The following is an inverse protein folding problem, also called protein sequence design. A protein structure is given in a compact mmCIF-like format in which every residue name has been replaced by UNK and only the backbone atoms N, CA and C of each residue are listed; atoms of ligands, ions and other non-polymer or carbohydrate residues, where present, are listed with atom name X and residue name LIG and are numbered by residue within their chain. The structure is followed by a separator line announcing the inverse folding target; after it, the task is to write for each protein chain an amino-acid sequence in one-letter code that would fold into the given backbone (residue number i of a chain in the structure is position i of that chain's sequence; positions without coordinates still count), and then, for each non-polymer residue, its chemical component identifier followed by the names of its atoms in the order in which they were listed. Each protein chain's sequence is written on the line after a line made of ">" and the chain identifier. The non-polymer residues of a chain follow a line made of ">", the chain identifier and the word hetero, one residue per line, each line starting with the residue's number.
data_IF_933999376459
#
_entry.id   IF_933999376459
#
_cell.length_a   1.000
_cell.length_b   1.000
_cell.length_c   1.000
_cell.angle_alpha   90.00
_cell.angle_beta   90.00
_cell.angle_gamma   90.00
#
_symmetry.space_group_name_H-M   'P 1'
#
loop_
_entity.id
_entity.type
_entity.pdbx_description
1 polymer ?
#
# COMPACT_ATOMS: atom_id res chain seq x y z
N UNK A 1 -13.94 -0.02 -19.10
CA UNK A 1 -12.39 -0.70 -19.74
C UNK A 1 -12.14 -2.07 -20.70
N UNK A 2 -12.76 -3.00 -20.14
CA UNK A 2 -12.50 -4.68 -20.19
C UNK A 2 -13.46 -4.79 -21.51
N UNK A 3 -14.91 -4.37 -20.78
CA UNK A 3 -16.36 -4.66 -21.51
C UNK A 3 -16.04 -3.62 -23.39
N UNK A 4 -15.04 -2.38 -22.99
CA UNK A 4 -15.16 -1.69 -24.05
C UNK A 4 -13.69 -2.39 -25.31
N UNK A 5 -12.83 -3.07 -24.20
CA UNK A 5 -11.72 -3.77 -25.45
C UNK A 5 -12.44 -5.00 -26.06
N UNK A 6 -13.46 -5.70 -25.50
CA UNK A 6 -14.25 -7.01 -25.95
C UNK A 6 -14.92 -6.06 -27.06
N UNK A 7 -15.27 -5.10 -27.28
CA UNK A 7 -16.22 -4.50 -28.35
C UNK A 7 -15.38 -4.16 -29.42
N UNK A 8 -14.31 -3.77 -29.19
CA UNK A 8 -13.34 -3.31 -30.36
C UNK A 8 -12.26 -4.57 -30.51
N UNK A 9 -12.35 -5.50 -30.13
CA UNK A 9 -11.60 -6.76 -30.38
C UNK A 9 -12.08 -8.09 -30.07
N UNK A 10 -13.54 -8.09 -30.87
CA UNK A 10 -13.97 -9.72 -30.87
C UNK A 10 -13.49 -10.56 -31.05
N UNK A 11 -12.47 -10.94 -31.37
CA UNK A 11 -11.94 -12.02 -31.57
C UNK A 11 -10.41 -12.78 -31.00
N UNK A 12 -10.83 -11.50 -29.47
CA UNK A 12 -10.05 -11.57 -28.42
C UNK A 12 -10.04 -12.00 -27.25
N UNK A 13 -9.98 -13.70 -26.38
CA UNK A 13 -10.28 -13.57 -25.32
C UNK A 13 -10.30 -12.56 -23.92
N UNK A 14 -10.54 -11.39 -23.62
CA UNK A 14 -9.64 -10.79 -22.16
C UNK A 14 -10.40 -11.34 -21.02
N UNK A 15 -9.53 -11.92 -20.15
CA UNK A 15 -9.40 -11.87 -18.94
C UNK A 15 -8.79 -11.35 -17.66
N UNK A 16 -10.04 -11.52 -17.00
CA UNK A 16 -9.68 -10.03 -15.59
C UNK A 16 -8.92 -10.89 -14.27
N UNK A 17 -8.29 -10.98 -14.17
CA UNK A 17 -7.56 -11.36 -12.66
C UNK A 17 -7.94 -10.44 -11.50
N UNK A 18 -7.50 -11.32 -10.49
CA UNK A 18 -7.82 -10.26 -9.33
C UNK A 18 -6.30 -9.71 -8.99
N UNK A 19 -6.63 -8.31 -8.33
CA UNK A 19 -5.15 -7.57 -7.67
C UNK A 19 -4.25 -8.00 -7.23
N UNK A 20 -3.41 -7.57 -6.59
CA UNK A 20 -2.29 -8.23 -5.96
C UNK A 20 -2.59 -8.81 -4.37
N UNK A 21 -3.53 -7.74 -3.78
CA UNK A 21 -3.80 -7.86 -2.25
C UNK A 21 -2.84 -7.39 -0.97
N UNK A 22 -3.13 -7.54 -0.41
CA UNK A 22 -3.14 -7.82 1.25
C UNK A 22 -2.74 -9.32 1.02
N UNK A 23 -1.20 -9.48 0.97
CA UNK A 23 -0.73 -10.94 1.03
C UNK A 23 0.44 -10.85 1.80
N UNK A 24 0.95 -12.27 1.82
CA UNK A 24 2.76 -12.45 2.34
C UNK A 24 3.69 -12.12 1.61
N UNK A 25 3.50 -12.21 0.31
CA UNK A 25 4.63 -11.95 -0.37
C UNK A 25 4.73 -10.54 -0.36
N UNK A 26 3.39 -9.65 -0.22
CA UNK A 26 3.84 -7.92 0.14
C UNK A 26 4.30 -7.76 1.27
N UNK A 27 3.72 -8.31 2.19
CA UNK A 27 4.53 -8.23 4.02
C UNK A 27 5.86 -8.68 3.72
N UNK A 28 7.01 -9.47 3.40
CA UNK A 28 7.71 -10.09 3.03
C UNK A 28 8.70 -8.25 2.42
N UNK A 29 8.14 -8.21 1.49
CA UNK A 29 8.63 -7.07 0.99
C UNK A 29 8.81 -5.47 1.42
N UNK A 30 7.56 -5.29 2.62
CA UNK A 30 7.60 -4.63 3.88
C UNK A 30 8.63 -4.67 4.52
N UNK A 31 8.52 -5.67 5.20
CA UNK A 31 9.41 -6.29 5.98
C UNK A 31 10.98 -5.86 5.97
N UNK A 32 11.43 -6.17 4.37
CA UNK A 32 12.55 -5.56 3.69
C UNK A 32 13.08 -4.24 3.70
N UNK A 33 11.99 -3.81 3.14
CA UNK A 33 11.94 -2.22 2.96
C UNK A 33 11.75 -1.33 4.57
N UNK A 34 11.57 -2.23 5.54
CA UNK A 34 11.35 -1.26 7.04
C UNK A 34 13.09 -1.37 7.26
N UNK A 35 13.40 -2.67 7.30
CA UNK A 35 15.06 -2.85 7.89
C UNK A 35 15.54 -2.38 6.94
N UNK A 36 15.70 -2.13 5.52
CA UNK A 36 16.50 -1.04 4.73
C UNK A 36 16.48 0.23 5.22
N UNK A 37 15.04 0.92 5.64
CA UNK A 37 14.82 2.34 5.88
C UNK A 37 15.64 2.46 7.46
N UNK A 38 15.34 1.52 8.62
CA UNK A 38 16.25 1.66 9.14
C UNK A 38 17.40 2.10 9.21
N UNK A 39 18.12 0.91 8.87
CA UNK A 39 19.79 0.85 8.61
C UNK A 39 20.09 2.31 7.96
N UNK A 40 19.22 3.02 7.49
CA UNK A 40 19.43 4.63 7.31
C UNK A 40 19.48 6.06 8.43
N UNK A 41 19.03 5.01 9.83
CA UNK A 41 19.31 5.85 10.62
C UNK A 41 20.63 5.72 11.56
N UNK A 42 21.13 6.74 12.33
CA UNK A 42 22.68 6.65 12.57
C UNK A 42 22.36 5.80 13.92
N UNK A 43 21.72 5.95 14.83
CA UNK A 43 21.19 5.00 15.61
C UNK A 43 19.62 3.91 15.49
N UNK A 44 19.45 3.28 15.08
CA UNK A 44 17.98 2.41 14.94
C UNK A 44 18.29 1.92 16.16
N UNK A 45 16.17 1.94 16.52
CA UNK A 45 16.00 1.26 17.48
C UNK A 45 15.01 1.21 17.18
N UNK A 46 13.98 -0.08 17.30
CA UNK A 46 12.60 -0.31 16.83
C UNK A 46 11.80 0.33 17.96
N UNK A 47 12.45 -0.09 19.79
CA UNK A 47 11.47 0.08 20.55
C UNK A 47 10.83 1.96 20.41
N UNK A 48 11.70 2.90 19.97
CA UNK A 48 11.94 4.18 20.05
C UNK A 48 11.28 4.99 18.62
N UNK A 49 11.28 3.93 17.68
CA UNK A 49 10.46 3.85 16.06
C UNK A 49 9.38 4.24 15.81
N UNK A 50 8.52 4.94 15.34
CA UNK A 50 7.13 4.17 14.64
C UNK A 50 7.27 4.35 13.58
N UNK A 51 6.68 3.55 12.89
CA UNK A 51 6.56 3.41 11.52
C UNK A 51 4.96 3.46 10.89
N UNK A 52 5.03 4.52 10.21
CA UNK A 52 3.99 4.88 8.91
C UNK A 52 4.25 4.29 7.93
N UNK A 53 2.58 3.09 7.69
CA UNK A 53 2.81 2.90 6.57
C UNK A 53 1.87 3.83 5.30
N UNK A 54 2.28 4.06 4.36
CA UNK A 54 1.66 5.48 3.47
C UNK A 54 1.00 5.15 2.22
N UNK A 55 0.11 5.33 2.48
CA UNK A 55 -0.85 4.78 0.75
C UNK A 55 -1.56 5.70 -0.22
N UNK A 56 -2.22 5.66 -1.09
CA UNK A 56 -2.31 7.17 -1.30
C UNK A 56 -3.99 7.37 -1.00
N UNK A 57 -4.57 6.14 -0.35
CA UNK A 57 -5.88 5.95 0.01
C UNK A 57 -7.04 5.44 -1.65
N UNK A 58 -8.35 5.38 -0.50
CA UNK A 58 -9.35 4.90 -2.24
C UNK A 58 -10.29 5.83 -1.35
N UNK A 59 -11.53 5.66 -2.35
CA UNK A 59 -13.13 5.13 -2.17
C UNK A 59 -13.34 4.21 -1.97
N UNK A 60 -12.87 3.12 -1.80
CA UNK A 60 -13.12 1.92 -1.90
C UNK A 60 -13.35 1.66 -0.42
N UNK A 61 -13.62 1.42 0.57
CA UNK A 61 -13.82 0.69 1.97
C UNK A 61 -12.87 -0.21 2.00
N UNK A 62 -12.71 -1.26 0.67
CA UNK A 62 -12.08 -2.62 1.47
C UNK A 62 -10.81 -2.33 1.02
N UNK A 63 -10.67 -1.67 0.24
CA UNK A 63 -8.53 -1.41 -0.20
C UNK A 63 -8.01 -0.59 0.64
N UNK A 64 -8.98 0.39 1.36
CA UNK A 64 -8.40 0.90 2.67
C UNK A 64 -8.44 -0.10 3.65
N UNK A 65 -9.35 -0.28 3.93
CA UNK A 65 -8.89 -2.00 4.98
C UNK A 65 -7.79 -3.00 4.69
N UNK A 66 -7.82 -3.33 3.69
CA UNK A 66 -6.53 -4.04 3.18
C UNK A 66 -5.14 -3.61 3.40
N UNK A 67 -5.14 -2.25 3.69
CA UNK A 67 -3.83 -1.53 3.54
C UNK A 67 -3.61 -1.24 5.40
N UNK A 68 -5.21 -1.33 6.05
CA UNK A 68 -4.89 -1.39 7.60
C UNK A 68 -4.74 -3.06 8.07
N UNK A 69 -5.22 -3.83 7.46
CA UNK A 69 -4.55 -5.47 7.44
C UNK A 69 -2.88 -5.44 7.19
N UNK A 70 -2.33 -4.80 6.57
CA UNK A 70 -1.60 -4.78 6.60
C UNK A 70 -0.52 -4.42 7.03
N UNK A 71 -0.75 -3.30 7.58
CA UNK A 71 -0.01 -2.37 8.69
C UNK A 71 -0.31 -3.16 10.29
N UNK A 72 -1.67 -3.57 10.40
CA UNK A 72 -1.73 -4.46 11.38
C UNK A 72 -0.52 -5.71 11.51
N UNK A 73 -0.67 -6.62 10.34
CA UNK A 73 0.28 -7.52 10.25
C UNK A 73 2.24 -7.19 10.09
N UNK A 74 2.23 -5.70 9.87
CA UNK A 74 3.79 -5.72 9.55
C UNK A 74 3.55 -5.77 11.00
N UNK A 75 3.33 -4.62 11.98
CA UNK A 75 3.57 -4.92 13.51
C UNK A 75 3.46 -5.71 14.71
N UNK A 76 2.36 -7.00 14.02
CA UNK A 76 2.63 -8.22 14.62
C UNK A 76 3.80 -9.38 14.26
N UNK A 77 4.46 -8.99 12.58
CA UNK A 77 5.91 -9.29 12.51
C UNK A 77 7.26 -8.37 12.76
N UNK A 78 7.06 -7.22 13.68
CA UNK A 78 7.86 -6.64 13.57
C UNK A 78 8.23 -5.99 15.13
N UNK A 79 9.28 -5.58 15.75
CA UNK A 79 9.63 -5.36 17.04
C UNK A 79 8.93 -3.68 17.21
N UNK A 80 8.66 -2.98 15.68
CA UNK A 80 7.90 -1.64 16.10
C UNK A 80 6.62 -1.28 16.82
N UNK A 81 6.46 -0.93 17.70
CA UNK A 81 5.34 -0.17 18.01
C UNK A 81 5.25 1.27 18.58
N UNK A 82 4.37 2.48 17.44
CA UNK A 82 3.22 1.62 16.50
C UNK A 82 3.81 1.47 15.67
N UNK A 83 2.50 0.66 14.34
CA UNK A 83 2.78 0.88 12.78
C UNK A 83 1.37 0.95 12.63
N UNK A 84 1.25 2.56 12.56
CA UNK A 84 -0.04 3.46 11.91
C UNK A 84 -0.11 3.42 10.63
N UNK A 85 -1.43 3.57 10.35
CA UNK A 85 -1.60 3.89 8.58
C UNK A 85 -2.10 4.98 8.26
N UNK A 86 -1.23 5.79 7.29
CA UNK A 86 -1.52 6.89 6.49
C UNK A 86 -1.79 7.10 4.84
N UNK A 87 -2.34 8.19 4.77
CA UNK A 87 -2.47 8.51 3.10
C UNK A 87 -2.46 9.62 2.62
N UNK A 88 -1.99 9.28 1.43
CA UNK A 88 -1.38 10.83 0.72
C UNK A 88 -2.48 11.57 0.27
N UNK A 89 -3.46 11.17 0.22
CA UNK A 89 -5.03 11.55 -0.49
C UNK A 89 -6.36 10.73 -0.41
N UNK A 90 -7.62 11.15 -0.90
CA UNK A 90 -8.53 10.54 -1.19
C UNK A 90 -9.03 10.48 0.45
N UNK A 91 -8.44 9.80 1.43
CA UNK A 91 -9.13 9.79 2.82
C UNK A 91 -7.91 9.78 3.84
N UNK A 92 -8.38 9.33 4.97
CA UNK A 92 -7.91 9.84 6.50
C UNK A 92 -7.38 8.44 6.79
N UNK A 93 -6.63 8.90 7.77
CA UNK A 93 -5.81 10.01 8.27
C UNK A 93 -4.43 10.73 7.47
N UNK A 94 -4.15 11.59 7.22
CA UNK A 94 -2.76 12.34 6.37
C UNK A 94 -1.64 11.65 7.21
N UNK A 95 -0.72 11.89 6.46
CA UNK A 95 0.69 11.60 6.92
C UNK A 95 0.78 12.63 8.17
N UNK A 96 1.13 13.79 7.98
CA UNK A 96 1.18 14.85 8.84
C UNK A 96 0.94 14.72 10.44
N UNK A 97 -0.59 14.22 10.22
CA UNK A 97 -1.37 13.48 11.34
C UNK A 97 -1.19 12.96 12.69
N UNK A 98 -0.67 11.62 11.47
CA UNK A 98 0.00 10.09 12.21
C UNK A 98 1.65 11.05 12.95
N UNK A 99 2.35 11.25 12.01
CA UNK A 99 3.78 11.84 12.93
C UNK A 99 3.56 12.72 14.16
N UNK A 100 2.30 13.50 13.81
CA UNK A 100 2.33 14.49 14.93
C UNK A 100 1.57 13.63 16.38
N UNK A 101 0.58 12.62 16.55
CA UNK A 101 0.63 11.49 16.87
C UNK A 101 1.51 10.93 17.62
N UNK A 102 2.36 10.52 16.54
CA UNK A 102 3.83 9.43 16.76
C UNK A 102 4.87 10.56 18.14
N UNK A 103 4.77 12.20 17.48
CA UNK A 103 5.78 12.57 18.37
C UNK A 103 5.28 12.84 19.59
N UNK A 104 3.76 13.10 19.76
CA UNK A 104 3.39 13.47 21.23
C UNK A 104 3.32 11.81 22.22
N UNK A 105 3.37 10.92 21.90
CA UNK A 105 3.63 9.50 22.46
C UNK A 105 5.10 9.61 23.26
N UNK A 106 5.80 10.23 22.18
CA UNK A 106 7.37 10.17 22.41
C UNK A 106 8.30 9.96 21.59
N UNK A 107 7.82 9.39 20.38
CA UNK A 107 8.43 8.43 19.86
C UNK A 107 9.76 9.42 19.06
N UNK A 108 11.04 9.10 18.76
CA UNK A 108 12.15 10.12 18.80
C UNK A 108 12.46 9.67 17.60
N UNK A 109 12.01 8.33 16.61
CA UNK A 109 12.41 7.91 15.43
C UNK A 109 11.11 7.45 14.39
N UNK A 110 11.28 7.71 13.00
CA UNK A 110 10.10 7.77 12.12
C UNK A 110 10.30 7.26 10.78
N UNK A 111 10.05 5.99 10.68
CA UNK A 111 10.07 5.33 9.42
C UNK A 111 8.59 5.66 8.66
N UNK A 112 8.66 6.30 7.36
CA UNK A 112 8.20 6.50 6.54
C UNK A 112 8.28 5.07 5.84
N UNK A 113 6.60 4.20 5.41
CA UNK A 113 6.78 2.99 4.35
C UNK A 113 6.33 3.32 3.38
N UNK A 114 6.33 3.51 1.49
CA UNK A 114 4.67 3.55 1.00
C UNK A 114 5.20 2.58 0.52
N UNK A 115 3.31 2.84 0.95
CA UNK A 115 2.72 0.95 -0.15
C UNK A 115 2.42 1.54 -1.78
N UNK A 116 3.34 1.88 -2.43
CA UNK A 116 3.48 1.74 -4.20
C UNK A 116 4.01 0.60 -4.81
N UNK A 117 3.49 0.30 -6.07
CA UNK A 117 4.04 -0.45 -6.47
C UNK A 117 5.47 0.24 -7.70
N UNK A 118 5.36 1.45 -8.26
CA UNK A 118 6.20 2.09 -9.07
C UNK A 118 7.03 3.24 -8.48
N UNK A 119 7.77 3.69 -8.78
CA UNK A 119 7.98 5.19 -8.85
C UNK A 119 7.01 6.16 -9.48
N UNK A 120 7.30 7.59 -9.12
CA UNK A 120 6.56 8.43 -9.91
C UNK A 120 6.34 9.39 -9.38
N UNK A 121 5.36 10.56 -9.63
CA UNK A 121 5.27 12.13 -9.64
C UNK A 121 4.79 11.66 -7.44
N UNK A 122 4.22 10.87 -7.24
CA UNK A 122 3.65 10.61 -6.18
C UNK A 122 4.92 10.36 -4.75
N UNK A 123 5.66 9.14 -5.65
CA UNK A 123 7.23 9.12 -4.72
C UNK A 123 8.06 10.40 -4.16
N UNK A 124 7.76 11.45 -5.42
CA UNK A 124 8.66 12.80 -5.21
C UNK A 124 7.47 13.79 -4.18
N UNK A 125 6.31 13.41 -4.47
CA UNK A 125 5.47 13.96 -3.13
C UNK A 125 5.82 13.73 -1.74
N UNK A 126 6.08 12.40 -1.68
CA UNK A 126 6.06 11.85 -0.69
C UNK A 126 7.55 12.17 0.28
N UNK A 127 8.74 12.16 -0.26
CA UNK A 127 10.31 12.76 -0.15
C UNK A 127 9.86 14.29 0.03
N UNK A 128 9.09 14.90 -0.53
CA UNK A 128 9.00 16.40 -0.13
C UNK A 128 8.14 16.76 0.89
N UNK A 129 7.29 15.98 1.55
CA UNK A 129 6.80 15.50 2.14
C UNK A 129 6.98 15.34 3.54
N UNK A 130 8.31 14.25 3.47
CA UNK A 130 8.93 13.73 4.77
C UNK A 130 10.11 14.92 4.89
N UNK A 131 10.16 15.51 3.93
CA UNK A 131 11.66 16.37 3.96
C UNK A 131 11.18 17.83 4.91
N UNK A 132 9.76 18.12 4.63
CA UNK A 132 9.43 19.08 5.37
C UNK A 132 8.69 18.80 6.72
N UNK A 133 8.45 17.75 7.06
CA UNK A 133 8.09 17.01 8.42
C UNK A 133 9.77 16.79 9.11
N UNK A 134 10.74 16.09 8.58
CA UNK A 134 12.37 16.78 9.38
C UNK A 134 12.56 18.06 9.66
N UNK A 135 11.65 19.31 8.93
CA UNK A 135 12.44 21.07 8.90
C UNK A 135 11.57 21.13 10.34
N UNK A 136 10.20 20.56 10.38
CA UNK A 136 9.16 20.85 11.35
C UNK A 136 9.48 20.16 12.67
N UNK A 137 9.88 18.89 12.94
CA UNK A 137 10.43 18.29 13.99
C UNK A 137 11.66 18.02 13.80
N UNK A 138 12.45 19.21 14.14
CA UNK A 138 14.14 18.68 14.19
C UNK A 138 14.68 17.61 15.19
N UNK A 139 13.84 17.42 16.16
CA UNK A 139 14.08 16.58 17.11
C UNK A 139 13.99 15.04 16.84
N UNK A 140 13.04 14.63 15.80
CA UNK A 140 12.98 13.71 15.81
C UNK A 140 13.84 13.38 14.05
N UNK A 141 14.40 11.85 14.24
CA UNK A 141 14.77 11.15 12.97
C UNK A 141 13.66 10.83 12.34
N UNK A 142 14.37 10.76 11.14
CA UNK A 142 13.17 10.56 9.49
C UNK A 142 13.64 9.69 9.06
N UNK A 143 13.43 8.31 9.10
CA UNK A 143 13.93 7.62 7.32
C UNK A 143 12.58 7.44 6.42
N UNK A 144 13.13 7.01 4.95
CA UNK A 144 12.15 7.24 4.49
C UNK A 144 12.28 5.77 2.91
N UNK A 145 11.09 4.78 3.41
CA UNK A 145 11.40 3.40 2.71
C UNK A 145 11.36 3.89 1.09
N UNK A 146 11.63 2.62 -0.06
CA UNK A 146 11.22 2.86 -1.43
C UNK A 146 9.87 2.07 -1.77
N UNK A 147 9.34 2.32 -2.35
CA UNK A 147 8.77 1.41 -3.55
C UNK A 147 8.37 0.24 -3.59
N UNK A 148 7.95 -0.29 -3.69
CA UNK A 148 8.08 -2.12 -4.01
C UNK A 148 9.27 -2.17 -5.13
N UNK A 149 8.66 -1.66 -6.83
CA UNK A 149 9.21 -1.94 -7.74
C UNK A 149 9.17 -3.22 -8.11
N UNK A 150 10.64 -4.03 -8.61
CA UNK A 150 10.29 -4.89 -9.51
C UNK A 150 10.92 -6.51 -8.81
N UNK A 151 10.29 -6.90 -7.75
CA UNK A 151 10.71 -7.55 -6.38
C UNK A 151 10.48 -8.73 -7.35
N UNK A 152 10.95 -9.99 -6.58
CA UNK A 152 10.74 -11.25 -7.49
C UNK A 152 9.38 -11.78 -6.63
N UNK A 153 8.82 -10.92 -5.44
CA UNK A 153 7.65 -11.40 -5.02
C UNK A 153 6.22 -11.28 -5.61
N UNK A 154 6.68 -9.85 -6.32
CA UNK A 154 5.57 -9.06 -7.45
C UNK A 154 5.15 -10.04 -8.91
N UNK A 155 6.90 -10.57 -9.54
CA UNK A 155 6.76 -11.58 -10.23
C UNK A 155 5.86 -12.91 -10.62
N UNK A 156 5.95 -13.52 -8.95
CA UNK A 156 5.62 -14.69 -9.06
C UNK A 156 4.20 -14.59 -8.61
N UNK A 157 3.63 -13.64 -7.78
CA UNK A 157 2.31 -13.31 -7.84
C UNK A 157 1.60 -12.90 -9.08
N UNK A 158 2.49 -12.06 -9.99
CA UNK A 158 1.51 -11.78 -11.31
C UNK A 158 1.28 -13.33 -11.95
N UNK A 159 2.40 -14.05 -12.43
CA UNK A 159 2.48 -15.06 -12.73
C UNK A 159 1.26 -16.16 -11.90
N UNK A 160 1.29 -16.43 -11.06
CA UNK A 160 0.47 -17.19 -10.12
C UNK A 160 -0.56 -16.45 -10.63
N UNK A 161 -1.28 -15.31 -10.59
CA UNK A 161 -2.49 -14.76 -11.32
C UNK A 161 -3.12 -15.45 -12.39
N UNK A 162 -1.57 -15.73 -13.48
CA UNK A 162 -2.04 -15.91 -14.87
C UNK A 162 -2.34 -17.28 -14.89
N UNK A 163 -1.55 -17.85 -13.88
CA UNK A 163 -1.95 -19.17 -13.89
C UNK A 163 -3.26 -19.64 -13.90
N UNK A 164 -3.55 -19.06 -12.20
CA UNK A 164 -5.00 -19.29 -11.79
C UNK A 164 -6.02 -19.22 -12.88
N UNK A 165 -5.75 -18.07 -14.00
CA UNK A 165 -6.66 -17.99 -14.72
C UNK A 165 -6.63 -18.35 -16.09
N UNK A 166 -5.90 -19.00 -16.66
CA UNK A 166 -6.02 -20.01 -17.50
C UNK A 166 -6.09 -21.28 -17.30
N UNK A 167 -6.21 -21.45 -16.09
CA UNK A 167 -6.58 -22.48 -15.42
C UNK A 167 -7.99 -22.77 -15.11
N UNK A 168 -8.96 -21.78 -15.08
CA UNK A 168 -9.96 -21.15 -15.20
C UNK A 168 -10.52 -21.38 -13.37
N UNK A 169 -9.76 -21.12 -12.72
CA UNK A 169 -9.87 -20.85 -11.01
C UNK A 169 -10.75 -19.86 -11.28
N UNK A 170 -12.41 -19.77 -10.66
CA UNK A 170 -12.37 -18.38 -10.59
C UNK A 170 -12.48 -17.23 -9.99
N UNK A 171 -12.39 -16.53 -10.78
CA UNK A 171 -12.03 -14.63 -10.42
C UNK A 171 -12.46 -14.51 -8.83
N UNK A 172 -11.60 -14.07 -8.32
CA UNK A 172 -12.12 -13.46 -7.20
C UNK A 172 -12.44 -11.96 -7.41
N UNK A 173 -13.83 -12.26 -7.85
CA UNK A 173 -14.41 -10.59 -8.38
C UNK A 173 -14.40 -9.47 -7.09
N UNK A 174 -13.57 -8.78 -7.94
CA UNK A 174 -13.58 -6.82 -7.20
C UNK A 174 -14.95 -7.50 -6.48
N UNK A 175 -15.36 -6.93 -5.44
CA UNK A 175 -16.75 -6.45 -4.11
C UNK A 175 -17.68 -5.99 -4.85
N UNK A 176 -17.17 -5.30 -6.46
CA UNK A 176 -18.16 -4.75 -7.25
C UNK A 176 -18.64 -5.66 -8.57
N UNK A 177 -17.89 -6.51 -8.37
CA UNK A 177 -18.32 -7.82 -9.39
C UNK A 177 -18.96 -8.70 -9.29
N UNK A 178 -20.69 -8.31 -9.85
CA UNK A 178 -21.76 -9.13 -9.31
C UNK A 178 -22.25 -8.57 -7.97
N UNK A 179 -22.37 -7.28 -7.85
CA UNK A 179 -22.94 -6.64 -6.86
C UNK A 179 -24.28 -6.32 -7.78
N UNK A 180 -25.34 -6.67 -6.96
CA UNK A 180 -26.73 -6.53 -6.96
C UNK A 180 -26.86 -5.31 -7.95
N UNK A 181 -26.70 -4.21 -7.36
CA UNK A 181 -26.47 -2.91 -7.58
C UNK A 181 -26.06 -2.10 -9.06
N UNK A 182 -24.97 -2.97 -9.05
CA UNK A 182 -24.15 -2.83 -10.60
C UNK A 182 -25.01 -3.17 -11.55
N UNK A 183 -26.00 -4.57 -11.52
CA UNK A 183 -27.01 -4.51 -12.52
C UNK A 183 -27.75 -3.78 -12.31
N UNK A 184 -28.55 -3.37 -11.17
CA UNK A 184 -29.63 -2.49 -11.34
C UNK A 184 -29.14 -0.80 -12.38
N UNK A 185 -27.90 -0.42 -11.61
CA UNK A 185 -27.46 0.64 -12.84
C UNK A 185 -27.53 0.56 -13.72
N UNK A 186 -27.29 -0.62 -14.62
CA UNK A 186 -26.97 -1.14 -15.88
C UNK A 186 -28.74 -0.74 -16.95
N UNK A 187 -29.74 -1.51 -15.88
CA UNK A 187 -30.98 -1.60 -16.24
C UNK A 187 -31.78 0.06 -16.12
N UNK A 188 -31.00 1.22 -15.05
CA UNK A 188 -31.43 2.00 -15.60
C UNK A 188 -30.79 3.38 -15.93
N UNK A 189 -30.01 2.98 -16.97
CA UNK A 189 -29.14 3.73 -18.11
C UNK A 189 -29.76 3.62 -19.60
#
# INVERSE_FOLDING_TARGET
>A
AIEHAREHAPGVEFLYGPHLSACDPILAILKRRLRQAMATLDMPDPTTTGVVLLGRGSSDRGANGDMAKMARWLQEESDHEPVDLAFTGITFPRLERVVQRQVLIGLRQVVVLPYYLYTGTLMQRIHRQVDHLRAQYPQIRFACGTHFGFEKEIFELVEQRVHDLLAGVPDSKLPCDGCSYRELAHDMG
#
